data_IF_279062130192
#
_entry.id   IF_279062130192
#
_cell.length_a   1.000
_cell.length_b   1.000
_cell.length_c   1.000
_cell.angle_alpha   90.00
_cell.angle_beta   90.00
_cell.angle_gamma   90.00
#
_symmetry.space_group_name_H-M   'P 1'
#
loop_
_entity.id
_entity.type
_entity.pdbx_description
1 polymer ?
#
# COMPACT_ATOMS: atom_id res chain seq x y z
N UNK A 1 5.08 7.51 -25.71
CA UNK A 1 4.55 6.57 -24.62
C UNK A 1 3.56 5.30 -25.09
N UNK A 2 3.89 4.53 -25.55
CA UNK A 2 2.59 3.34 -25.56
C UNK A 2 1.37 3.23 -24.37
N UNK A 3 0.63 3.60 -24.90
CA UNK A 3 -0.47 3.35 -23.68
C UNK A 3 -0.24 2.16 -23.22
N UNK A 4 0.07 1.82 -22.15
CA UNK A 4 0.02 0.32 -21.13
C UNK A 4 -1.35 0.71 -20.71
N UNK A 5 -2.19 -0.98 -21.12
CA UNK A 5 -3.02 -1.49 -20.47
C UNK A 5 -2.74 -2.07 -19.30
N UNK A 6 -3.97 -2.10 -18.15
CA UNK A 6 -3.67 -2.97 -17.15
C UNK A 6 -5.03 -3.73 -16.91
N UNK A 7 -4.41 -5.01 -16.56
CA UNK A 7 -5.69 -5.91 -16.33
C UNK A 7 -5.10 -7.06 -15.28
N UNK A 8 -6.17 -7.42 -14.30
CA UNK A 8 -6.25 -8.47 -12.98
C UNK A 8 -6.31 -9.64 -14.11
N UNK A 9 -5.35 -10.72 -13.16
CA UNK A 9 -5.69 -12.09 -13.88
C UNK A 9 -6.17 -12.49 -12.61
N UNK A 10 -7.76 -13.01 -12.88
CA UNK A 10 -8.58 -13.86 -11.77
C UNK A 10 -8.06 -15.27 -11.64
N UNK A 11 -8.84 -16.27 -10.49
CA UNK A 11 -8.69 -17.15 -10.41
C UNK A 11 -8.02 -17.79 -8.83
N UNK A 12 -7.24 -17.10 -8.69
CA UNK A 12 -5.87 -17.48 -8.05
C UNK A 12 -6.35 -17.08 -6.60
N UNK A 13 -7.14 -15.47 -6.23
CA UNK A 13 -7.51 -14.96 -5.21
C UNK A 13 -8.63 -14.98 -4.74
N UNK A 14 -9.45 -14.81 -3.46
CA UNK A 14 -10.05 -14.78 -2.61
C UNK A 14 -11.02 -13.60 -3.08
N UNK A 15 -10.12 -12.53 -3.13
CA UNK A 15 -10.72 -11.24 -3.63
C UNK A 15 -11.23 -11.02 -5.16
N UNK A 16 -11.24 -12.15 -5.80
CA UNK A 16 -11.46 -12.10 -7.08
C UNK A 16 -13.12 -12.56 -6.84
N UNK A 17 -13.71 -12.69 -6.03
CA UNK A 17 -14.87 -12.81 -5.47
C UNK A 17 -16.03 -12.05 -4.73
N UNK A 18 -17.02 -11.08 -5.26
CA UNK A 18 -17.80 -10.38 -4.62
C UNK A 18 -18.20 -10.74 -2.92
N UNK A 19 -18.22 -11.80 -3.12
CA UNK A 19 -18.89 -12.45 -1.45
C UNK A 19 -18.39 -11.92 -0.39
N UNK A 20 -17.05 -12.06 -0.67
CA UNK A 20 -16.35 -12.39 0.70
C UNK A 20 -15.98 -10.89 1.17
N UNK A 21 -16.18 -10.38 2.63
CA UNK A 21 -15.63 -8.96 2.82
C UNK A 21 -15.30 -9.26 4.42
N UNK A 22 -14.61 -10.81 4.33
CA UNK A 22 -13.28 -10.63 5.58
C UNK A 22 -11.63 -10.67 4.88
N UNK A 23 -11.17 -10.71 6.11
CA UNK A 23 -9.27 -10.46 5.69
C UNK A 23 -9.28 -12.25 5.51
N UNK A 24 -8.72 -12.49 3.92
CA UNK A 24 -8.87 -14.18 3.70
C UNK A 24 -7.24 -14.44 4.00
N UNK A 25 -7.53 -15.97 4.79
CA UNK A 25 -5.73 -16.83 5.11
C UNK A 25 -5.16 -16.74 4.16
N UNK A 26 -4.19 -16.90 4.51
CA UNK A 26 -3.22 -16.68 3.53
C UNK A 26 -2.95 -15.76 2.21
N UNK A 27 -3.13 -14.75 2.51
CA UNK A 27 -3.20 -13.29 1.78
C UNK A 27 -4.56 -13.57 0.50
N UNK A 28 -5.10 -14.63 0.79
CA UNK A 28 -6.51 -14.91 -0.21
C UNK A 28 -5.91 -15.81 -0.64
N UNK A 29 -4.81 -17.17 -1.17
CA UNK A 29 -5.05 -17.76 -2.13
C UNK A 29 -5.71 -19.06 -1.81
N UNK A 30 -7.00 -19.33 -2.97
CA UNK A 30 -7.35 -20.25 -2.95
C UNK A 30 -7.24 -21.34 -2.61
N UNK A 31 -5.85 -21.64 -3.33
CA UNK A 31 -5.45 -23.00 -2.77
C UNK A 31 -4.89 -23.47 -1.36
N UNK A 32 -5.30 -24.53 -0.91
CA UNK A 32 -4.91 -24.52 0.55
C UNK A 32 -4.41 -25.73 0.68
N UNK A 33 -3.40 -26.65 -0.28
CA UNK A 33 -2.80 -27.57 0.08
C UNK A 33 -1.59 -27.14 0.63
N UNK A 34 -0.30 -27.93 0.97
CA UNK A 34 0.73 -27.28 1.47
C UNK A 34 1.96 -26.98 0.37
N UNK A 35 1.57 -26.88 -0.64
CA UNK A 35 2.77 -27.12 -2.07
C UNK A 35 1.70 -25.35 -2.93
N UNK A 36 0.88 -25.28 -2.36
CA UNK A 36 -0.08 -23.96 -2.86
C UNK A 36 0.91 -22.84 -3.20
N UNK A 37 2.02 -21.90 -2.90
CA UNK A 37 2.71 -20.61 -2.94
C UNK A 37 3.69 -21.85 -4.25
N UNK A 38 4.11 -22.94 -4.19
CA UNK A 38 5.03 -23.90 -5.04
C UNK A 38 4.34 -23.52 -6.12
N UNK A 39 2.67 -24.21 -6.55
CA UNK A 39 2.43 -24.03 -7.72
C UNK A 39 2.26 -22.52 -8.15
N UNK A 40 1.51 -21.82 -7.11
CA UNK A 40 0.86 -19.99 -7.87
C UNK A 40 1.96 -20.26 -8.35
N UNK A 41 3.61 -20.24 -7.84
CA UNK A 41 5.10 -19.09 -8.51
C UNK A 41 4.55 -20.24 -9.77
N UNK A 42 4.67 -21.34 -9.87
CA UNK A 42 4.79 -21.90 -11.20
C UNK A 42 4.03 -21.79 -12.01
N UNK A 43 2.70 -21.18 -11.65
CA UNK A 43 1.64 -20.29 -12.60
C UNK A 43 2.05 -19.07 -12.93
N UNK A 44 2.36 -18.13 -12.35
CA UNK A 44 3.02 -17.19 -12.84
C UNK A 44 4.24 -17.20 -13.91
N UNK A 45 5.10 -18.52 -13.20
CA UNK A 45 6.47 -18.42 -14.47
C UNK A 45 5.82 -18.91 -15.82
N UNK A 46 4.59 -19.71 -16.06
CA UNK A 46 4.30 -20.21 -16.98
C UNK A 46 3.48 -19.18 -18.03
N UNK A 47 2.84 -17.77 -17.16
CA UNK A 47 2.03 -17.03 -17.62
C UNK A 47 3.08 -15.90 -18.27
N UNK A 48 4.35 -15.93 -17.31
CA UNK A 48 5.60 -15.19 -18.05
C UNK A 48 6.37 -16.36 -19.35
N UNK A 49 6.39 -17.18 -19.28
CA UNK A 49 6.99 -17.71 -20.40
C UNK A 49 6.40 -18.48 -21.62
N UNK A 50 4.94 -17.95 -21.60
CA UNK A 50 4.22 -17.95 -22.81
C UNK A 50 3.45 -16.79 -23.13
N UNK A 51 3.78 -15.79 -22.28
CA UNK A 51 2.80 -14.35 -22.87
C UNK A 51 3.58 -13.71 -24.12
N UNK A 52 2.10 -13.37 -24.91
CA UNK A 52 2.55 -12.61 -25.66
C UNK A 52 3.57 -11.52 -25.99
N UNK A 53 4.20 -11.24 -26.74
CA UNK A 53 5.31 -10.22 -27.10
C UNK A 53 4.40 -8.57 -26.53
N UNK A 54 4.91 -7.72 -25.67
CA UNK A 54 4.89 -6.94 -24.98
C UNK A 54 3.57 -7.16 -23.55
N UNK A 55 3.20 -8.06 -23.44
CA UNK A 55 2.64 -8.97 -22.05
C UNK A 55 3.59 -9.32 -20.93
N UNK A 56 3.35 -8.48 -19.39
CA UNK A 56 4.34 -9.37 -18.62
C UNK A 56 3.16 -9.60 -17.70
N UNK A 57 3.43 -10.58 -16.44
CA UNK A 57 2.09 -10.70 -15.31
C UNK A 57 3.13 -10.65 -14.20
N UNK A 58 2.76 -9.67 -13.50
CA UNK A 58 3.35 -9.20 -11.84
C UNK A 58 2.31 -9.50 -10.66
N UNK A 59 2.95 -9.89 -9.81
CA UNK A 59 2.28 -10.31 -8.50
C UNK A 59 2.60 -8.90 -7.66
N UNK A 60 1.58 -8.36 -7.35
CA UNK A 60 1.30 -6.87 -6.35
C UNK A 60 0.69 -7.41 -5.09
N UNK A 61 1.86 -7.49 -4.01
CA UNK A 61 1.65 -7.44 -2.39
C UNK A 61 0.85 -6.05 -1.96
N UNK A 62 -0.30 -5.37 -1.85
CA UNK A 62 -0.70 -4.28 -1.48
C UNK A 62 -1.06 -4.38 -0.10
N UNK A 63 -0.35 -3.55 0.80
CA UNK A 63 -0.49 -3.36 2.12
C UNK A 63 -1.47 -2.09 2.80
N UNK A 64 -2.25 -2.15 3.67
CA UNK A 64 -2.83 -0.91 4.03
C UNK A 64 -1.92 -0.57 5.32
N UNK A 65 -1.65 0.59 5.16
CA UNK A 65 -0.92 0.95 6.99
C UNK A 65 -1.61 0.15 8.00
N UNK A 66 -1.22 0.37 9.37
CA UNK A 66 -2.11 0.09 10.74
C UNK A 66 -2.64 1.39 10.86
N UNK A 67 -3.49 1.09 12.19
CA UNK A 67 -3.92 2.01 12.71
C UNK A 67 -2.69 3.44 12.91
N UNK A 68 -2.99 4.49 12.28
CA UNK A 68 -2.61 5.73 12.73
C UNK A 68 -3.30 6.75 13.65
N UNK A 69 -2.62 7.96 14.17
CA UNK A 69 -3.75 8.54 15.03
C UNK A 69 -4.14 9.52 14.44
N UNK A 70 -4.77 9.41 13.06
CA UNK A 70 -5.57 10.10 12.25
C UNK A 70 -6.83 8.92 11.70
N UNK A 71 -6.54 7.86 12.11
CA UNK A 71 -7.57 7.11 12.52
C UNK A 71 -8.57 7.09 13.65
N UNK A 72 -7.49 7.07 14.95
CA UNK A 72 -8.58 7.64 15.97
C UNK A 72 -8.91 8.85 15.98
N UNK A 73 -8.72 10.06 15.26
CA UNK A 73 -9.34 11.13 15.13
C UNK A 73 -10.42 10.91 14.26
N UNK A 74 -10.45 10.34 13.02
CA UNK A 74 -11.66 9.77 12.85
C UNK A 74 -12.83 9.26 13.44
N UNK A 75 -11.98 8.31 14.56
CA UNK A 75 -13.69 8.00 14.89
C UNK A 75 -13.64 8.67 16.03
N UNK A 76 -12.99 9.70 17.04
CA UNK A 76 -13.78 10.53 17.72
C UNK A 76 -14.48 12.03 17.12
N UNK A 77 -14.39 12.03 15.85
CA UNK A 77 -15.01 13.41 15.37
C UNK A 77 -16.13 12.71 14.48
N UNK A 78 -16.29 11.54 14.21
CA UNK A 78 -17.57 11.14 13.50
C UNK A 78 -18.92 10.63 14.58
N UNK A 79 -19.61 11.38 15.35
CA UNK A 79 -20.69 11.45 15.48
C UNK A 79 -21.72 12.72 15.32
N UNK A 80 -22.55 12.85 13.85
CA UNK A 80 -23.44 13.97 13.56
C UNK A 80 -22.93 14.94 13.12
N UNK A 81 -23.38 14.69 11.49
CA UNK A 81 -22.75 15.78 10.68
C UNK A 81 -21.66 15.96 10.30
N UNK A 82 -20.87 15.86 9.13
CA UNK A 82 -20.21 16.18 8.31
C UNK A 82 -18.81 15.00 8.71
N UNK A 83 -18.65 14.13 7.34
CA UNK A 83 -17.25 13.93 7.21
C UNK A 83 -16.10 14.75 7.48
N UNK A 84 -14.78 14.12 8.34
CA UNK A 84 -13.89 15.02 8.22
C UNK A 84 -13.01 15.26 7.05
N UNK A 85 -14.29 16.19 6.66
CA UNK A 85 -13.81 17.15 5.39
C UNK A 85 -14.04 18.59 4.78
N UNK A 86 -13.95 19.04 6.21
CA UNK A 86 -14.42 20.76 6.75
C UNK A 86 -13.32 21.15 7.74
N UNK A 87 -13.57 21.11 8.69
CA UNK A 87 -12.61 21.59 10.07
C UNK A 87 -12.00 20.95 10.76
N UNK A 88 -12.04 19.75 11.31
CA UNK A 88 -11.24 18.46 11.93
C UNK A 88 -10.04 18.03 10.84
N UNK A 89 -10.12 17.89 9.59
CA UNK A 89 -9.64 17.62 8.61
C UNK A 89 -8.48 18.68 8.65
N UNK A 90 -8.83 19.91 8.79
CA UNK A 90 -7.87 20.86 8.35
C UNK A 90 -6.77 21.17 9.67
N UNK A 91 -6.72 20.23 10.83
CA UNK A 91 -5.95 20.79 12.00
C UNK A 91 -5.28 19.85 12.26
N UNK A 92 -4.05 20.04 13.06
CA UNK A 92 -3.20 18.75 13.15
C UNK A 92 -3.09 18.23 14.62
N UNK A 93 -4.45 18.72 15.29
CA UNK A 93 -4.80 18.03 16.60
C UNK A 93 -5.41 19.10 17.32
N UNK A 94 -6.13 18.65 18.26
CA UNK A 94 -7.07 19.51 19.36
C UNK A 94 -6.53 19.61 20.56
N UNK A 95 -4.93 19.60 21.28
CA UNK A 95 -4.78 19.72 22.30
C UNK A 95 -4.35 17.70 22.99
N UNK A 96 -5.05 17.10 22.78
CA UNK A 96 -5.00 15.88 23.36
C UNK A 96 -4.27 14.83 22.67
N UNK A 97 -4.78 14.94 21.28
CA UNK A 97 -4.10 14.07 19.93
C UNK A 97 -3.66 14.70 18.96
N UNK A 98 -2.39 14.47 18.44
CA UNK A 98 -2.11 14.91 16.84
C UNK A 98 -2.10 13.83 16.08
N UNK A 99 -2.72 14.33 15.22
CA UNK A 99 -3.40 13.78 13.52
C UNK A 99 -2.65 13.99 12.38
N UNK A 100 -2.06 15.61 12.46
CA UNK A 100 -1.19 15.98 11.62
C UNK A 100 0.05 16.67 12.15
N UNK A 101 0.53 17.35 11.44
CA UNK A 101 0.91 16.50 9.56
C UNK A 101 1.60 15.43 9.74
N UNK A 102 1.11 14.45 8.75
CA UNK A 102 2.14 12.94 8.48
C UNK A 102 1.80 12.10 9.70
N UNK A 103 0.87 11.56 10.48
CA UNK A 103 0.80 11.25 11.56
C UNK A 103 1.22 9.91 11.92
N UNK A 104 1.54 9.60 13.48
CA UNK A 104 2.48 8.22 13.56
C UNK A 104 1.53 7.09 13.14
N UNK A 105 2.06 6.21 13.57
CA UNK A 105 1.32 4.89 13.89
C UNK A 105 0.71 4.76 15.22
N UNK A 106 -0.61 4.52 16.01
CA UNK A 106 -0.89 3.72 17.04
C UNK A 106 -0.23 3.14 17.55
N UNK A 107 0.21 2.38 18.95
CA UNK A 107 -0.05 1.39 19.45
C UNK A 107 -0.66 0.01 18.38
N UNK A 108 -1.58 0.12 18.71
CA UNK A 108 -2.69 -1.34 17.85
C UNK A 108 -1.91 -0.93 16.41
N UNK A 109 -1.66 0.01 15.68
CA UNK A 109 -0.92 0.14 14.22
C UNK A 109 0.12 -1.13 14.29
N UNK A 110 0.68 -0.82 15.12
CA UNK A 110 1.96 -1.11 14.92
C UNK A 110 2.14 -2.67 15.48
N UNK A 111 0.80 -3.42 16.05
CA UNK A 111 0.16 -4.74 16.18
C UNK A 111 -0.36 -5.45 15.10
N UNK A 112 -1.00 -4.49 14.67
CA UNK A 112 -1.28 -5.24 13.39
C UNK A 112 -0.30 -5.25 12.14
N UNK A 113 0.50 -4.45 12.28
CA UNK A 113 1.53 -4.46 11.14
C UNK A 113 2.19 -6.33 11.45
N UNK A 114 2.54 -6.25 13.01
CA UNK A 114 3.26 -7.46 13.14
C UNK A 114 2.60 -8.90 12.84
N UNK A 115 0.84 -8.56 13.07
CA UNK A 115 -0.06 -9.49 12.91
C UNK A 115 0.02 -10.20 10.97
N UNK A 116 0.51 -9.00 10.01
CA UNK A 116 1.33 -8.80 8.88
C UNK A 116 2.56 -10.06 8.65
N UNK A 117 3.02 -9.14 9.66
CA UNK A 117 4.38 -10.31 9.57
C UNK A 117 4.05 -11.26 10.35
N UNK A 118 3.24 -11.71 11.11
CA UNK A 118 3.15 -13.23 11.79
C UNK A 118 2.72 -13.83 10.63
N UNK A 119 1.57 -13.35 9.68
CA UNK A 119 1.29 -13.88 8.01
C UNK A 119 2.31 -14.87 7.35
N UNK A 120 3.14 -13.33 7.04
CA UNK A 120 4.22 -13.37 6.34
C UNK A 120 5.59 -15.07 6.47
N UNK A 121 5.40 -14.68 7.69
CA UNK A 121 6.43 -15.85 8.38
C UNK A 121 5.38 -17.12 7.97
N UNK A 122 4.38 -17.52 8.34
CA UNK A 122 3.34 -18.76 8.20
C UNK A 122 3.53 -18.82 7.42
N UNK A 123 3.08 -18.30 5.97
CA UNK A 123 3.33 -18.85 4.60
C UNK A 123 4.66 -18.89 4.18
N UNK A 124 5.57 -18.74 4.66
CA UNK A 124 7.00 -18.62 4.35
C UNK A 124 7.41 -20.08 4.98
N UNK A 125 6.81 -21.18 5.54
CA UNK A 125 6.69 -22.58 5.71
C UNK A 125 6.59 -23.08 4.73
N UNK A 126 5.35 -22.44 4.02
CA UNK A 126 4.30 -23.29 2.36
C UNK A 126 4.98 -23.04 1.07
N UNK A 127 6.15 -22.28 1.77
CA UNK A 127 6.58 -21.45 0.02
C UNK A 127 6.51 -20.15 -0.73
N UNK A 128 6.07 -19.60 0.25
CA UNK A 128 5.70 -18.50 -0.52
C UNK A 128 6.83 -17.06 -1.13
N UNK A 129 6.48 -16.71 -2.51
CA UNK A 129 7.45 -16.20 -2.81
C UNK A 129 7.59 -15.00 -2.41
N UNK A 130 8.58 -14.35 -1.71
CA UNK A 130 9.08 -13.31 -1.23
C UNK A 130 9.03 -12.14 -2.36
N UNK A 131 8.87 -11.08 -2.30
CA UNK A 131 8.76 -9.44 -2.49
C UNK A 131 10.01 -9.30 -3.31
N UNK A 132 10.26 -9.41 -4.75
CA UNK A 132 11.88 -8.75 -5.16
C UNK A 132 12.24 -7.30 -5.05
N UNK A 133 10.78 -6.89 -5.24
CA UNK A 133 10.61 -4.89 -5.46
C UNK A 133 10.04 -5.07 -4.06
N UNK A 134 10.44 -3.75 -3.32
CA UNK A 134 9.75 -3.23 -2.14
C UNK A 134 9.10 -1.35 -2.56
N UNK A 135 8.22 -1.58 -2.40
CA UNK A 135 7.61 0.44 -2.13
C UNK A 135 6.88 0.94 -1.39
N UNK A 136 6.84 1.68 -0.82
CA UNK A 136 6.27 2.33 0.28
C UNK A 136 6.01 3.68 -0.28
N UNK A 137 4.66 4.02 0.69
CA UNK A 137 4.34 5.76 0.65
C UNK A 137 5.49 6.40 1.50
N UNK A 138 5.66 7.74 1.32
CA UNK A 138 6.30 8.83 2.06
C UNK A 138 5.82 9.00 3.43
N UNK A 139 4.58 8.53 3.65
CA UNK A 139 4.06 8.50 4.80
C UNK A 139 4.60 7.75 5.99
N UNK A 140 4.87 8.53 7.05
CA UNK A 140 5.74 7.58 8.45
C UNK A 140 4.96 6.36 8.85
N UNK A 141 3.76 6.57 8.33
CA UNK A 141 2.70 5.32 9.17
C UNK A 141 2.80 4.43 7.72
N UNK A 142 2.96 4.20 7.10
CA UNK A 142 2.95 3.53 5.84
C UNK A 142 4.76 2.71 5.68
N UNK A 143 5.63 3.95 5.95
CA UNK A 143 6.97 3.32 6.02
C UNK A 143 6.87 2.59 7.53
N UNK A 144 6.70 2.85 8.75
CA UNK A 144 6.51 1.74 9.94
C UNK A 144 5.98 0.94 9.47
N UNK A 145 4.72 0.70 8.91
CA UNK A 145 3.79 -0.12 8.93
C UNK A 145 4.76 -1.40 7.86
N UNK A 146 5.58 -1.20 6.86
CA UNK A 146 6.47 -1.45 5.83
C UNK A 146 7.63 -2.21 7.12
N UNK A 147 7.98 -1.84 7.53
CA UNK A 147 9.41 -2.02 8.17
C UNK A 147 9.07 -3.02 9.30
N UNK A 148 7.97 -3.29 10.28
CA UNK A 148 7.68 -4.10 10.80
C UNK A 148 7.35 -5.11 10.19
N UNK A 149 6.05 -4.72 9.39
CA UNK A 149 5.96 -6.43 8.15
C UNK A 149 7.16 -6.74 7.68
N UNK A 150 8.17 -6.91 7.65
CA UNK A 150 9.02 -7.27 6.73
C UNK A 150 9.75 -7.61 7.63
N UNK A 151 10.21 -7.08 8.67
CA UNK A 151 10.89 -7.25 10.06
C UNK A 151 11.54 -8.88 9.77
N UNK A 152 12.79 -9.16 9.88
CA UNK A 152 13.30 -10.61 9.66
C UNK A 152 12.23 -11.57 8.51
N UNK A 153 11.99 -10.97 8.05
CA UNK A 153 11.18 -11.41 6.31
C UNK A 153 12.20 -11.33 5.15
N UNK A 154 12.51 -10.11 4.77
CA UNK A 154 13.22 -9.86 4.10
C UNK A 154 14.57 -9.97 4.33
N UNK A 155 15.77 -10.28 2.91
CA UNK A 155 17.17 -10.31 3.18
C UNK A 155 16.91 -8.91 3.38
N UNK A 156 18.25 -8.82 4.04
CA UNK A 156 19.23 -7.31 4.15
C UNK A 156 19.34 -6.47 3.23
N UNK A 157 19.88 -6.92 2.22
CA UNK A 157 20.26 -6.03 1.01
C UNK A 157 19.02 -5.77 0.14
N UNK A 158 17.92 -6.09 0.29
CA UNK A 158 16.73 -5.82 -0.38
C UNK A 158 15.87 -4.17 0.11
N UNK A 159 16.07 -3.20 -0.42
CA UNK A 159 15.34 -1.78 0.42
C UNK A 159 14.60 -1.35 -0.33
N UNK A 160 13.50 -0.99 0.86
CA UNK A 160 12.41 -0.71 0.04
C UNK A 160 12.05 0.86 -0.45
N UNK A 161 11.96 1.10 -1.55
CA UNK A 161 12.00 2.35 -2.30
C UNK A 161 11.02 3.28 -1.45
N UNK A 162 10.93 4.65 -1.22
CA UNK A 162 9.74 5.44 -1.02
C UNK A 162 9.77 6.18 -2.44
N UNK A 163 8.02 5.75 -2.94
CA UNK A 163 7.60 6.28 -3.94
C UNK A 163 6.08 7.79 -4.22
N UNK A 164 6.84 8.48 -4.25
CA UNK A 164 5.73 9.55 -3.72
C UNK A 164 4.33 9.29 -4.14
N UNK A 165 4.25 8.66 -5.43
CA UNK A 165 2.90 8.38 -6.16
C UNK A 165 2.14 7.09 -5.66
N UNK A 166 2.61 6.68 -4.21
CA UNK A 166 2.04 6.21 -3.24
C UNK A 166 1.34 6.56 -2.38
N UNK A 167 1.28 7.79 -1.96
CA UNK A 167 0.76 8.35 -0.58
C UNK A 167 -1.13 8.29 -1.13
N UNK A 168 -1.78 8.49 -0.11
CA UNK A 168 -3.27 8.56 -0.11
C UNK A 168 -3.52 10.25 -1.07
N UNK A 169 -4.72 10.42 -0.97
CA UNK A 169 -5.78 11.15 -1.99
C UNK A 169 -5.07 12.04 -1.25
N UNK A 170 -4.33 12.95 -2.12
CA UNK A 170 -3.92 14.28 -1.46
C UNK A 170 -4.45 15.59 -1.32
N UNK A 171 -4.33 16.84 -0.27
CA UNK A 171 -4.72 17.97 -0.15
C UNK A 171 -5.92 18.21 0.90
N UNK A 172 -6.17 19.32 1.40
CA UNK A 172 -7.32 19.51 2.49
C UNK A 172 -7.14 19.06 3.65
N UNK A 173 -6.29 17.42 4.24
CA UNK A 173 -6.20 17.43 5.15
C UNK A 173 -4.69 17.38 5.44
N UNK A 174 -4.71 17.77 6.93
CA UNK A 174 -2.94 17.68 7.16
C UNK A 174 -2.16 16.49 7.48
N UNK A 175 -3.55 15.55 7.57
CA UNK A 175 -2.64 13.60 7.90
C UNK A 175 -1.91 13.47 6.69
N UNK A 176 -2.48 14.36 5.60
CA UNK A 176 -1.82 13.60 4.26
C UNK A 176 -0.72 14.81 3.24
N UNK A 177 -0.45 15.37 4.53
CA UNK A 177 1.19 16.20 4.21
C UNK A 177 2.28 16.01 5.35
N UNK A 178 2.76 15.49 3.77
CA UNK A 178 4.28 14.54 3.84
C UNK A 178 4.88 15.93 4.68
N UNK A 179 6.32 15.08 5.55
CA UNK A 179 7.37 15.70 5.78
C UNK A 179 8.23 16.15 5.05
N UNK A 180 9.52 17.04 5.18
CA UNK A 180 10.40 16.96 4.23
C UNK A 180 11.25 15.46 4.02
N UNK A 181 11.95 15.42 2.91
CA UNK A 181 12.50 14.79 2.68
C UNK A 181 13.78 14.28 3.47
N UNK A 182 14.44 15.10 3.75
CA UNK A 182 15.33 15.52 4.73
C UNK A 182 15.09 14.84 6.03
N UNK A 183 13.90 15.31 6.62
CA UNK A 183 13.13 14.32 8.02
C UNK A 183 13.01 12.87 8.07
N UNK A 184 12.18 12.68 6.96
CA UNK A 184 12.05 11.29 6.42
C UNK A 184 13.18 10.42 6.45
N UNK A 185 14.40 11.17 5.79
CA UNK A 185 15.68 10.62 5.61
C UNK A 185 16.30 10.28 6.97
N UNK A 186 16.28 11.18 7.89
CA UNK A 186 16.91 11.05 9.45
C UNK A 186 15.91 10.12 10.05
N UNK A 187 14.42 9.91 10.15
CA UNK A 187 14.28 8.93 10.33
C UNK A 187 14.01 7.68 10.09
N UNK A 188 14.44 7.60 8.73
CA UNK A 188 13.98 6.44 8.15
C UNK A 188 15.31 5.74 7.06
N UNK A 189 16.83 5.86 7.43
CA UNK A 189 18.19 6.27 6.75
C UNK A 189 17.90 4.43 5.84
N UNK A 190 17.79 3.74 6.24
CA UNK A 190 17.59 2.90 5.16
C UNK A 190 16.73 2.79 3.52
N UNK A 191 15.72 3.53 3.78
CA UNK A 191 14.48 3.59 3.12
C UNK A 191 15.18 4.52 1.79
N UNK A 192 15.79 4.64 0.74
CA UNK A 192 16.22 5.66 -0.61
C UNK A 192 14.97 5.46 -1.32
N UNK A 193 14.89 6.65 -1.82
CA UNK A 193 13.66 7.81 -2.51
C UNK A 193 13.86 7.23 -3.78
N UNK A 194 12.69 6.98 -4.28
CA UNK A 194 12.34 7.67 -5.84
C UNK A 194 13.32 8.51 -6.43
N UNK A 195 13.88 8.35 -7.99
CA UNK A 195 14.84 9.25 -8.33
C UNK A 195 13.44 10.69 -8.60
N UNK A 196 14.50 12.01 -8.80
CA UNK A 196 13.77 13.30 -8.35
C UNK A 196 12.73 13.59 -7.49
N UNK A 197 12.55 12.76 -6.69
CA UNK A 197 11.88 12.85 -5.69
C UNK A 197 12.29 14.08 -4.65
N UNK A 198 11.14 15.15 -4.21
CA UNK A 198 11.33 16.85 -4.14
C UNK A 198 11.94 16.77 -1.96
N UNK A 199 12.27 17.88 -1.99
CA UNK A 199 12.41 18.20 -0.55
C UNK A 199 11.25 18.24 0.30
N UNK A 200 10.39 19.37 -0.38
CA UNK A 200 9.23 19.82 0.41
C UNK A 200 7.83 19.52 -0.32
N UNK A 201 6.64 19.25 0.79
CA UNK A 201 5.64 18.55 -0.24
C UNK A 201 5.08 19.74 -0.79
N UNK A 202 5.34 19.80 -2.10
CA UNK A 202 4.95 21.24 -3.07
C UNK A 202 3.44 20.66 -3.76
N UNK A 203 3.22 19.70 -3.47
CA UNK A 203 2.08 18.73 -4.18
C UNK A 203 0.67 19.06 -3.20
N UNK A 204 1.06 19.13 -1.93
CA UNK A 204 -0.19 18.86 -0.85
C UNK A 204 -0.46 20.32 -1.27
N UNK A 205 -1.92 20.63 -1.01
CA UNK A 205 -2.36 21.82 -1.47
C UNK A 205 -4.00 21.57 0.31
N UNK A 206 -3.67 22.75 0.73
CA UNK A 206 -4.86 23.07 1.62
C UNK A 206 -6.00 23.33 1.90
N UNK A 207 -6.55 23.70 0.20
CA UNK A 207 -7.60 24.44 0.17
C UNK A 207 -8.28 23.28 -1.58
N UNK A 208 -6.97 22.49 -2.19
CA UNK A 208 -7.72 21.66 -3.22
C UNK A 208 -7.58 19.91 -2.90
N UNK A 209 -8.46 19.37 -2.50
CA UNK A 209 -8.41 17.86 -2.93
C UNK A 209 -8.05 17.16 -4.18
N UNK A 210 -7.49 16.45 -4.07
CA UNK A 210 -7.19 15.21 -5.46
C UNK A 210 -8.86 14.70 -5.75
N UNK A 211 -9.25 14.73 -6.61
CA UNK A 211 -10.18 13.93 -7.28
C UNK A 211 -9.70 12.61 -7.14
N UNK A 212 -11.00 11.76 -7.50
CA UNK A 212 -10.40 9.87 -7.64
C UNK A 212 -9.75 9.66 -8.74
N UNK A 213 -10.49 10.35 -9.55
CA UNK A 213 -9.92 10.08 -11.50
C UNK A 213 -8.37 10.71 -11.36
N UNK A 214 -7.95 11.46 -10.60
CA UNK A 214 -6.28 12.20 -10.46
C UNK A 214 -5.55 10.61 -9.67
N UNK A 215 -6.57 10.30 -8.77
CA UNK A 215 -5.80 8.90 -7.98
C UNK A 215 -5.33 7.83 -8.84
N UNK A 216 -6.18 7.70 -9.79
CA UNK A 216 -6.17 6.88 -10.61
C UNK A 216 -5.55 7.15 -11.88
N UNK A 217 -4.94 8.22 -11.85
CA UNK A 217 -3.79 8.79 -13.11
C UNK A 217 -2.50 8.23 -12.54
N UNK A 218 -2.77 8.56 -11.03
CA UNK A 218 -1.34 8.11 -10.05
C UNK A 218 -1.13 7.32 -9.89
N UNK A 219 -2.09 6.32 -9.53
CA UNK A 219 -1.83 4.39 -9.63
C UNK A 219 -1.38 4.07 -11.04
N UNK A 220 -1.67 4.74 -11.74
CA UNK A 220 -1.26 4.26 -13.31
C UNK A 220 0.05 4.40 -13.72
N UNK A 221 0.94 5.69 -12.77
CA UNK A 221 2.02 6.13 -13.44
C UNK A 221 2.83 5.24 -12.30
N UNK A 222 2.37 4.60 -11.11
CA UNK A 222 3.27 4.17 -9.84
C UNK A 222 2.96 2.36 -11.44
N UNK A 223 2.16 1.97 -11.98
CA UNK A 223 2.00 1.02 -12.75
C UNK A 223 2.78 1.01 -14.11
N UNK A 224 2.84 1.82 -14.76
CA UNK A 224 3.75 2.27 -15.77
C UNK A 224 5.55 2.68 -15.43
N UNK A 225 5.44 2.81 -13.81
CA UNK A 225 7.25 2.95 -13.72
C UNK A 225 7.28 1.27 -13.25
N UNK A 226 6.87 0.52 -12.63
CA UNK A 226 6.81 -0.78 -12.52
C UNK A 226 7.24 -1.52 -13.35
N UNK A 227 6.33 -1.70 -14.60
CA UNK A 227 6.46 -2.24 -15.74
C UNK A 227 7.24 -1.66 -16.80
N UNK A 228 8.18 -0.59 -16.54
CA UNK A 228 9.15 -0.04 -17.84
C UNK A 228 10.45 -0.13 -16.91
N UNK A 229 10.34 -0.34 -15.35
CA UNK A 229 11.82 -0.40 -14.61
C UNK A 229 12.16 -1.24 -14.02
N UNK A 230 11.03 -2.20 -13.85
CA UNK A 230 11.19 -3.70 -12.91
C UNK A 230 11.27 -4.85 -13.89
N UNK A 231 12.09 -5.83 -13.29
CA UNK A 231 12.27 -7.19 -14.51
C UNK A 231 11.60 -8.25 -13.51
N UNK A 232 11.40 -7.83 -11.59
CA UNK A 232 10.99 -8.24 -10.52
C UNK A 232 9.33 -8.68 -10.87
N UNK A 233 9.21 -10.10 -10.72
CA UNK A 233 7.75 -10.70 -10.65
C UNK A 233 6.59 -10.51 -9.63
N UNK A 234 7.66 -10.53 -8.52
CA UNK A 234 6.46 -10.44 -7.17
C UNK A 234 7.35 -8.93 -6.23
N UNK A 235 5.89 -7.86 -6.42
CA UNK A 235 6.42 -6.84 -5.88
C UNK A 235 5.11 -6.96 -4.14
N UNK A 236 6.13 -5.66 -3.38
CA UNK A 236 5.11 -5.12 -2.05
C UNK A 236 5.01 -3.59 -2.62
N UNK A 237 4.21 -3.03 -1.97
CA UNK A 237 3.32 -1.88 -1.87
C UNK A 237 2.84 -1.73 -0.96
N UNK A 238 3.68 -1.09 0.58
CA UNK A 238 2.65 -0.31 1.29
C UNK A 238 2.31 1.05 1.62
N UNK A 239 0.86 1.19 1.66
CA UNK A 239 0.32 2.23 1.19
C UNK A 239 -1.28 2.54 1.87
N UNK A 240 -1.94 3.50 1.38
CA UNK A 240 -2.84 3.53 1.86
C UNK A 240 -4.65 3.76 1.15
N UNK A 241 -5.54 3.59 1.35
CA UNK A 241 -6.91 3.51 1.21
C UNK A 241 -7.23 3.88 0.10
N UNK A 242 -6.80 5.00 -0.34
CA UNK A 242 -7.51 5.45 -1.81
C UNK A 242 -6.67 5.07 -2.75
N UNK A 243 -5.44 5.10 -3.12
CA UNK A 243 -4.19 4.07 -3.39
C UNK A 243 -4.67 2.94 -4.07
N UNK A 244 -4.48 2.21 -3.00
CA UNK A 244 -4.96 0.72 -3.34
C UNK A 244 -6.17 0.56 -4.09
N UNK A 245 -7.39 1.48 -3.40
CA UNK A 245 -8.73 1.51 -4.49
C UNK A 245 -8.65 1.90 -5.90
N UNK A 246 -7.88 2.97 -6.06
CA UNK A 246 -7.29 3.28 -7.38
C UNK A 246 -6.56 2.34 -8.13
N UNK A 247 -5.92 1.78 -7.80
CA UNK A 247 -4.59 1.02 -8.22
C UNK A 247 -5.61 -0.46 -9.07
N UNK A 248 -6.30 -1.00 -8.11
CA UNK A 248 -7.25 -1.83 -8.62
C UNK A 248 -8.55 -1.12 -9.26
N UNK A 249 -8.94 -0.57 -9.26
CA UNK A 249 -9.06 0.31 -10.47
C UNK A 249 -8.91 0.15 -11.54
N UNK A 250 -7.89 0.59 -11.53
CA UNK A 250 -6.64 0.61 -12.85
C UNK A 250 -6.65 -0.46 -13.65
N UNK A 251 -6.70 -1.57 -12.88
CA UNK A 251 -6.08 -3.30 -13.19
C UNK A 251 -7.79 -3.39 -13.36
N UNK A 252 -8.83 -2.75 -12.94
CA UNK A 252 -9.73 -3.46 -13.91
C UNK A 252 -10.52 -4.46 -12.65
N UNK A 253 -9.72 -4.40 -11.12
CA UNK A 253 -9.64 -5.44 -10.43
C UNK A 253 -11.65 -5.02 -9.49
N UNK A 254 -12.17 -6.67 -8.84
CA UNK A 254 -13.17 -6.24 -8.24
C UNK A 254 -13.23 -5.36 -7.06
N UNK A 255 -14.58 -4.25 -6.65
CA UNK A 255 -14.26 -3.94 -5.24
C UNK A 255 -14.14 -4.76 -4.29
N UNK A 256 -13.44 -4.05 -3.54
CA UNK A 256 -12.88 -5.07 -2.13
C UNK A 256 -12.20 -4.79 -1.02
N UNK A 257 -12.90 -4.29 0.33
CA UNK A 257 -12.61 -3.43 1.55
C UNK A 257 -11.67 -3.30 2.08
N UNK A 258 -9.85 -3.17 1.66
CA UNK A 258 -9.21 -3.85 2.56
C UNK A 258 -9.02 -2.66 4.15
N UNK A 259 -9.23 -3.52 5.49
CA UNK A 259 -9.46 -2.75 6.36
C UNK A 259 -7.89 -2.21 6.83
N UNK A 260 -8.02 -1.19 7.76
CA UNK A 260 -7.05 -0.57 8.20
C UNK A 260 -5.71 -1.53 9.01
N UNK A 261 -4.39 -1.64 8.23
CA UNK A 261 -3.70 -2.98 9.32
C UNK A 261 -3.88 -4.37 8.87
N UNK A 262 -5.21 -4.41 8.03
CA UNK A 262 -5.08 -5.68 7.11
C UNK A 262 -6.40 -6.45 8.02
N UNK A 263 -7.00 -5.67 8.94
CA UNK A 263 -7.52 -6.62 9.94
C UNK A 263 -8.83 -5.75 10.43
N UNK A 264 -9.88 -6.16 10.51
CA UNK A 264 -11.16 -6.22 11.09
C UNK A 264 -11.14 -5.91 12.84
N UNK A 265 -11.09 -4.91 12.85
CA UNK A 265 -11.03 -4.77 14.51
C UNK A 265 -13.02 -4.69 15.50
#
# INVERSE_FOLDING_TARGET
MGTRRYTTVCGFFLQDDPESNELPPRFGLKDDNDDRWVKFKGEIEQLNASAPSGTQYKVVFLGRHGEGYHNVAMKKYTVEACRITTFWSKLDGDGELVWGPDPDLTNLGVEQAKDANCTWKTELEYGIPLPEKLYSSPMRRAIKTNQVTFEGVLRPSLKTTIVENTRERNGVSTCDKRRKKSEIASDFPDYPFEEGFIEEDEIWDPDVRETFEEVDVRAKKVLDMIFDKDEEQFISITSHYRFIDAFRRVCGHLPWDLPTGGEYL
#
